data_IF_428396875510
#
_entry.id   IF_428396875510
#
_cell.length_a   1.000
_cell.length_b   1.000
_cell.length_c   1.000
_cell.angle_alpha   90.00
_cell.angle_beta   90.00
_cell.angle_gamma   90.00
#
_symmetry.space_group_name_H-M   'P 1'
#
loop_
_entity.id
_entity.type
_entity.pdbx_description
1 polymer ?
#
# COMPACT_ATOMS: atom_id res chain seq x y z
N UNK A 1 -28.69 17.51 -0.74
CA UNK A 1 -27.83 17.50 -0.19
C UNK A 1 -26.53 17.13 -1.41
N UNK A 2 -25.75 18.22 -1.64
CA UNK A 2 -24.95 18.10 -2.83
C UNK A 2 -24.00 17.17 -1.97
N UNK A 3 -23.79 16.05 -2.42
CA UNK A 3 -22.86 14.67 -2.38
C UNK A 3 -21.50 15.54 -2.53
N UNK A 4 -20.75 15.89 -1.55
CA UNK A 4 -19.24 16.35 -2.07
C UNK A 4 -18.23 15.64 -2.15
N UNK A 5 -18.00 15.70 -3.31
CA UNK A 5 -16.63 14.41 -3.65
C UNK A 5 -15.96 14.41 -2.47
N UNK A 6 -15.36 12.93 -2.05
CA UNK A 6 -14.57 12.42 -0.86
C UNK A 6 -13.49 13.11 -1.90
N UNK A 7 -12.17 13.23 -0.64
CA UNK A 7 -11.34 13.55 -1.19
C UNK A 7 -10.15 12.54 0.07
N UNK A 8 -8.95 12.30 -1.16
CA UNK A 8 -8.16 11.49 -0.11
C UNK A 8 -6.66 11.89 -0.22
N UNK A 9 -5.09 11.88 0.76
CA UNK A 9 -4.48 11.91 0.90
C UNK A 9 -3.38 11.25 0.08
N UNK A 10 -2.46 11.58 -0.63
CA UNK A 10 -1.14 10.54 -0.86
C UNK A 10 -0.18 11.25 -0.25
N UNK A 11 0.66 10.59 0.46
CA UNK A 11 1.67 11.50 1.14
C UNK A 11 3.35 10.07 0.66
N UNK A 12 4.26 10.70 0.66
CA UNK A 12 5.79 9.97 0.72
C UNK A 12 6.13 10.30 2.09
N UNK A 13 6.18 10.61 2.70
CA UNK A 13 6.61 11.05 4.01
C UNK A 13 8.28 11.89 3.71
N UNK A 14 7.52 12.89 3.17
CA UNK A 14 9.32 13.92 2.33
C UNK A 14 9.68 14.66 3.95
N UNK A 15 11.49 14.13 3.64
CA UNK A 15 12.58 14.40 3.95
C UNK A 15 13.02 15.90 3.54
N UNK A 16 12.95 17.12 4.07
CA UNK A 16 13.56 18.17 3.52
C UNK A 16 14.74 18.05 3.82
N UNK A 17 15.85 19.02 3.34
CA UNK A 17 16.92 18.89 3.27
C UNK A 17 17.21 19.95 4.63
N UNK A 18 18.24 19.29 4.93
CA UNK A 18 18.62 19.58 6.40
C UNK A 18 17.90 18.84 7.63
N UNK A 19 16.92 18.29 7.59
CA UNK A 19 16.20 17.65 8.06
C UNK A 19 16.13 16.17 8.44
N UNK A 20 16.32 15.42 9.88
CA UNK A 20 16.28 13.52 9.92
C UNK A 20 14.78 13.02 9.83
N UNK A 21 14.90 12.00 9.10
CA UNK A 21 13.91 11.10 9.14
C UNK A 21 13.08 10.73 10.35
N UNK A 22 13.47 11.00 11.33
CA UNK A 22 12.32 11.30 12.51
C UNK A 22 11.81 12.71 12.59
N UNK A 23 12.52 13.45 12.11
CA UNK A 23 11.39 14.87 11.99
C UNK A 23 10.22 14.74 10.95
N UNK A 24 10.75 13.94 9.94
CA UNK A 24 9.51 13.86 8.46
C UNK A 24 8.82 12.61 8.85
N UNK A 25 8.98 11.78 10.05
CA UNK A 25 7.32 10.91 10.53
C UNK A 25 6.67 11.85 11.73
N UNK A 26 7.17 12.80 12.03
CA UNK A 26 6.28 13.47 13.29
C UNK A 26 5.97 14.28 12.44
N UNK A 27 5.73 14.77 11.78
CA UNK A 27 5.31 15.93 10.45
C UNK A 27 4.24 14.95 9.78
N UNK A 28 4.62 13.63 9.46
CA UNK A 28 3.84 12.78 8.71
C UNK A 28 2.64 12.10 9.58
N UNK A 29 2.52 11.87 10.99
CA UNK A 29 1.39 11.70 12.03
C UNK A 29 0.62 13.19 12.23
N UNK A 30 1.67 14.34 12.23
CA UNK A 30 0.56 15.62 12.07
C UNK A 30 -0.41 16.05 10.87
N UNK A 31 0.11 15.89 9.44
CA UNK A 31 -0.33 15.61 8.66
C UNK A 31 -1.84 14.91 8.51
N UNK A 32 -1.79 13.81 8.98
CA UNK A 32 -2.57 13.12 9.12
C UNK A 32 -3.46 13.10 9.98
N UNK A 33 -3.23 14.01 11.49
CA UNK A 33 -4.00 14.27 12.04
C UNK A 33 -5.13 15.13 11.72
N UNK A 34 -4.55 16.15 10.45
CA UNK A 34 -5.26 17.85 10.38
C UNK A 34 -5.97 16.91 8.93
N UNK A 35 -5.86 15.66 8.51
CA UNK A 35 -6.39 15.46 7.12
C UNK A 35 -7.66 14.55 7.66
N UNK A 36 -7.66 13.77 9.02
CA UNK A 36 -8.65 13.22 9.49
C UNK A 36 -9.87 14.47 10.39
N UNK A 37 -9.32 15.33 10.75
CA UNK A 37 -10.05 16.64 11.39
C UNK A 37 -10.34 17.23 10.25
N UNK A 38 -9.80 17.51 8.70
CA UNK A 38 -10.29 18.30 7.60
C UNK A 38 -11.63 17.44 7.07
N UNK A 39 -12.09 15.65 7.57
CA UNK A 39 -12.85 15.07 6.82
C UNK A 39 -12.32 14.21 5.85
N UNK A 40 -10.95 14.34 5.33
CA UNK A 40 -10.26 13.80 4.46
C UNK A 40 -11.38 11.92 4.51
N UNK A 41 -11.00 10.91 3.33
CA UNK A 41 -11.60 10.24 3.16
C UNK A 41 -10.67 8.42 3.80
N UNK A 42 -9.53 9.43 3.33
CA UNK A 42 -8.17 8.06 3.33
C UNK A 42 -6.82 8.68 3.12
N UNK A 43 -6.20 8.38 4.12
CA UNK A 43 -4.71 9.12 4.04
C UNK A 43 -3.63 7.94 3.17
N UNK A 44 -2.78 7.56 2.36
CA UNK A 44 -2.24 6.77 1.80
C UNK A 44 -0.79 7.02 1.75
N UNK A 45 0.21 5.90 1.78
CA UNK A 45 1.43 6.41 1.89
C UNK A 45 1.75 5.32 0.65
N UNK A 46 2.88 5.83 -0.09
CA UNK A 46 3.56 5.33 -1.83
C UNK A 46 4.88 4.78 -0.58
N UNK A 47 5.34 3.54 -1.78
CA UNK A 47 6.28 3.04 -1.40
C UNK A 47 7.64 3.72 -2.39
N UNK A 48 8.46 4.08 -1.87
CA UNK A 48 9.74 4.15 -3.02
C UNK A 48 10.92 4.06 -2.31
N UNK A 49 12.08 3.65 -3.08
CA UNK A 49 13.13 3.42 -2.18
C UNK A 49 14.65 3.91 -2.89
N UNK A 50 15.86 4.47 -2.17
CA UNK A 50 16.97 4.93 -2.32
C UNK A 50 16.20 6.30 -2.76
N UNK A 51 15.82 7.06 -2.53
CA UNK A 51 15.65 8.46 -2.55
C UNK A 51 16.02 9.09 -1.38
N UNK A 52 16.79 10.19 -1.40
CA UNK A 52 16.99 10.60 0.34
C UNK A 52 16.16 11.57 1.07
N UNK A 53 15.39 12.10 -0.14
CA UNK A 53 13.62 12.96 0.24
C UNK A 53 12.41 12.20 0.60
N UNK A 54 12.62 11.30 0.47
CA UNK A 54 11.80 10.15 0.95
C UNK A 54 11.72 9.25 1.98
N UNK A 55 10.69 9.38 2.82
CA UNK A 55 10.79 8.76 3.80
C UNK A 55 9.94 7.10 4.05
N UNK A 56 9.23 6.85 3.01
CA UNK A 56 8.10 6.24 2.96
C UNK A 56 8.25 4.52 2.22
N UNK A 57 9.50 4.23 2.45
CA UNK A 57 10.35 2.83 1.69
C UNK A 57 9.61 1.86 2.61
N UNK A 58 9.66 1.91 3.58
CA UNK A 58 8.49 0.53 4.45
C UNK A 58 7.48 1.37 4.81
N UNK A 59 6.83 0.69 3.56
CA UNK A 59 5.40 1.73 3.53
C UNK A 59 4.11 0.70 4.68
N UNK A 60 4.78 -0.28 4.71
CA UNK A 60 3.26 -0.85 5.94
C UNK A 60 3.91 -0.58 7.35
N UNK A 61 5.10 -0.89 7.71
CA UNK A 61 5.76 0.50 9.04
C UNK A 61 5.27 1.60 8.92
N UNK A 62 4.87 2.47 8.27
CA UNK A 62 4.01 3.84 8.41
C UNK A 62 2.83 3.79 8.40
N UNK A 63 2.15 3.02 7.64
CA UNK A 63 0.86 2.43 7.30
C UNK A 63 0.40 2.56 8.92
N UNK A 64 0.70 1.30 9.74
CA UNK A 64 0.35 0.76 11.34
C UNK A 64 0.96 2.03 12.27
N UNK A 65 2.29 2.52 11.90
CA UNK A 65 2.43 4.20 12.69
C UNK A 65 0.91 5.08 12.38
N UNK A 66 0.79 5.34 11.03
CA UNK A 66 -0.84 6.40 10.97
C UNK A 66 -1.51 5.88 11.51
N UNK A 67 -1.91 4.70 11.39
CA UNK A 67 -3.20 4.44 11.93
C UNK A 67 -3.59 4.31 13.45
N UNK A 68 -2.32 4.04 14.07
CA UNK A 68 -1.88 4.01 15.39
C UNK A 68 -2.04 4.95 15.97
N UNK A 69 -1.82 6.27 15.09
CA UNK A 69 -2.20 7.46 15.73
C UNK A 69 -3.49 8.42 15.12
N UNK A 70 -4.36 7.48 14.77
CA UNK A 70 -5.67 8.22 13.88
C UNK A 70 -6.51 7.26 14.61
N UNK A 71 -7.92 7.89 14.34
CA UNK A 71 -8.97 6.98 15.18
C UNK A 71 -9.97 6.78 13.56
N UNK A 72 -10.23 7.49 13.09
CA UNK A 72 -11.59 7.41 11.73
C UNK A 72 -10.98 7.16 10.29
N UNK A 73 -9.82 7.94 10.19
CA UNK A 73 -9.32 8.36 8.70
C UNK A 73 -9.06 6.43 8.39
N UNK A 74 -9.52 6.25 6.94
CA UNK A 74 -8.72 4.50 6.17
C UNK A 74 -7.28 5.34 6.11
N UNK A 75 -6.37 4.52 6.02
CA UNK A 75 -5.44 4.52 5.92
C UNK A 75 -4.04 2.90 5.50
N UNK A 76 -3.70 3.39 4.26
CA UNK A 76 -3.36 2.57 3.87
C UNK A 76 -1.84 3.00 2.74
N UNK A 77 -1.70 2.12 1.90
CA UNK A 77 -1.02 2.17 0.84
C UNK A 77 -1.26 2.78 -0.51
N UNK A 78 -0.69 3.47 -1.33
CA UNK A 78 -1.08 3.97 -2.36
C UNK A 78 0.32 3.85 -3.81
N UNK A 79 0.86 3.01 -3.95
CA UNK A 79 0.74 1.87 -3.54
C UNK A 79 2.22 1.07 -2.96
N UNK A 80 1.73 -0.27 -2.25
CA UNK A 80 3.09 -1.36 -2.30
C UNK A 80 3.28 -1.30 -3.35
N UNK A 81 4.61 -2.04 -3.89
CA UNK A 81 5.45 -2.14 -5.28
C UNK A 81 5.45 -3.54 -5.37
N UNK A 82 4.19 -4.01 -5.54
CA UNK A 82 3.97 -5.68 -5.22
C UNK A 82 5.33 -6.55 -5.83
N UNK A 83 5.89 -6.35 -6.87
CA UNK A 83 6.76 -6.74 -8.16
C UNK A 83 8.00 -7.06 -6.40
N UNK A 84 8.31 -5.80 -5.74
CA UNK A 84 9.07 -6.18 -4.88
C UNK A 84 9.15 -6.96 -3.76
N UNK A 85 8.58 -7.54 -3.53
CA UNK A 85 7.72 -8.43 -2.38
C UNK A 85 7.11 -9.86 -2.66
N UNK A 86 7.04 -10.99 -1.63
CA UNK A 86 6.43 -11.77 -1.74
C UNK A 86 5.04 -11.42 -1.54
N UNK A 87 3.84 -11.94 -2.40
CA UNK A 87 2.48 -12.39 -2.07
C UNK A 87 2.11 -12.03 -0.63
N UNK A 88 2.58 -13.39 -0.19
CA UNK A 88 2.39 -13.99 1.10
C UNK A 88 2.85 -13.12 2.05
N UNK A 89 3.90 -12.34 2.23
CA UNK A 89 4.84 -11.12 3.23
C UNK A 89 3.84 -10.25 3.14
N UNK A 90 3.18 -9.60 1.65
CA UNK A 90 2.31 -8.70 2.30
C UNK A 90 1.17 -8.52 2.30
N UNK A 91 0.14 -9.64 2.21
CA UNK A 91 -0.79 -10.68 2.83
C UNK A 91 -0.78 -10.44 4.58
N UNK A 92 0.32 -10.83 5.37
CA UNK A 92 0.51 -10.98 6.80
C UNK A 92 1.35 -10.03 7.04
N UNK A 93 1.48 -9.01 6.35
CA UNK A 93 1.60 -7.68 7.14
C UNK A 93 0.27 -6.76 7.15
N UNK A 94 -0.84 -6.91 6.04
CA UNK A 94 -2.18 -5.76 5.90
C UNK A 94 -2.75 -6.84 6.77
N UNK A 95 -2.77 -8.13 6.59
CA UNK A 95 -3.26 -8.77 7.83
C UNK A 95 -3.45 -8.64 9.23
N UNK A 96 -2.23 -8.15 9.45
CA UNK A 96 -1.50 -7.80 10.93
C UNK A 96 -2.21 -6.17 10.72
N UNK A 97 -2.21 -5.46 10.33
CA UNK A 97 -3.00 -4.24 10.08
C UNK A 97 -4.42 -4.28 10.15
N UNK A 98 -5.10 -4.94 9.15
CA UNK A 98 -6.30 -4.95 9.64
C UNK A 98 -6.76 -5.38 11.10
N UNK A 99 -6.20 -6.61 11.17
CA UNK A 99 -6.49 -7.07 12.76
C UNK A 99 -5.98 -5.84 14.18
N UNK A 100 -4.92 -5.59 13.85
CA UNK A 100 -5.11 -4.17 14.49
C UNK A 100 -5.56 -2.87 14.78
N UNK A 101 -6.24 -2.07 13.48
CA UNK A 101 -6.99 -1.27 13.10
C UNK A 101 -7.86 -1.28 11.95
N UNK A 102 -9.22 -2.54 12.61
CA UNK A 102 -10.36 -2.93 11.44
C UNK A 102 -10.96 -2.29 10.80
N UNK A 103 -11.52 -2.43 9.92
CA UNK A 103 -12.49 -1.38 8.82
C UNK A 103 -11.24 -0.21 8.20
N UNK A 104 -9.92 0.07 8.82
CA UNK A 104 -9.88 0.91 8.14
C UNK A 104 -8.51 0.85 7.48
N UNK A 105 -8.05 -0.84 7.01
CA UNK A 105 -6.60 -0.40 6.02
C UNK A 105 -7.36 -0.97 4.58
N UNK A 106 -6.39 0.29 4.31
CA UNK A 106 -6.38 -0.47 2.30
C UNK A 106 -5.24 -0.86 1.75
N UNK A 107 -5.00 -1.83 1.01
CA UNK A 107 -4.33 -1.87 0.29
C UNK A 107 -4.18 -1.68 -1.24
N UNK A 108 -3.29 -0.59 -1.42
CA UNK A 108 -3.35 -0.24 -3.01
C UNK A 108 -2.04 -0.86 -3.60
N UNK A 109 -1.82 -1.07 -4.85
CA UNK A 109 -0.72 -2.39 -5.29
C UNK A 109 -0.14 -1.57 -6.60
N UNK A 110 1.05 -1.20 -6.65
CA UNK A 110 1.67 -0.68 -7.68
C UNK A 110 2.42 -1.94 -9.06
N UNK A 111 2.61 -1.84 -9.79
CA UNK A 111 3.60 -2.70 -10.62
C UNK A 111 4.92 -2.33 -10.97
N UNK A 112 4.98 -1.19 -10.98
CA UNK A 112 6.77 -0.14 -11.04
C UNK A 112 6.93 -0.72 -9.86
N UNK A 113 8.77 -0.72 -10.04
CA UNK A 113 9.43 -1.08 -9.01
C UNK A 113 9.25 -0.03 -8.30
N UNK A 114 9.11 1.08 -8.22
CA UNK A 114 9.31 2.33 -7.51
C UNK A 114 10.75 3.33 -7.45
N UNK A 115 11.97 2.61 -8.13
CA UNK A 115 12.93 2.81 -8.11
C UNK A 115 13.99 2.77 -9.38
N UNK A 116 15.14 2.83 -9.22
CA UNK A 116 16.08 2.34 -10.38
C UNK A 116 16.79 1.02 -10.15
N UNK A 117 17.02 0.54 -11.42
CA UNK A 117 17.50 -0.83 -11.98
C UNK A 117 18.67 -1.46 -10.74
N UNK A 118 19.55 -0.23 -10.24
CA UNK A 118 20.49 -1.14 -8.89
C UNK A 118 19.73 -1.17 -7.77
N UNK A 119 18.71 -0.17 -7.18
CA UNK A 119 17.68 -0.48 -6.03
C UNK A 119 16.94 -1.92 -6.45
N UNK A 120 16.35 -1.73 -7.48
CA UNK A 120 15.56 -3.19 -7.81
C UNK A 120 16.26 -4.25 -7.69
N UNK A 121 17.63 -4.48 -8.46
CA UNK A 121 18.78 -5.06 -7.87
C UNK A 121 19.08 -6.03 -6.17
N UNK A 122 18.73 -4.69 -5.28
CA UNK A 122 19.09 -5.04 -4.16
C UNK A 122 17.75 -5.22 -3.43
N UNK A 123 16.24 -4.82 -3.75
CA UNK A 123 15.80 -5.11 -3.12
C UNK A 123 15.84 -6.49 -3.50
N UNK A 124 15.56 -7.41 -4.62
CA UNK A 124 15.49 -8.44 -5.14
C UNK A 124 16.44 -9.33 -5.67
N UNK A 125 16.18 -10.78 -5.48
CA UNK A 125 17.08 -11.60 -5.93
C UNK A 125 17.46 -12.20 -7.30
N UNK A 126 15.92 -11.63 -7.82
CA UNK A 126 15.70 -12.71 -8.90
C UNK A 126 14.95 -11.61 -9.97
N UNK A 127 15.00 -10.95 -10.91
CA UNK A 127 14.80 -9.50 -11.92
C UNK A 127 13.92 -10.53 -12.83
N UNK A 128 14.17 -11.54 -13.09
CA UNK A 128 13.50 -12.45 -14.83
C UNK A 128 12.17 -12.65 -14.19
N UNK A 129 11.02 -12.19 -14.84
CA UNK A 129 9.92 -12.56 -14.92
C UNK A 129 9.13 -11.04 -14.43
N UNK A 130 9.56 -10.72 -13.31
CA UNK A 130 8.75 -9.61 -12.67
C UNK A 130 7.52 -8.71 -12.88
N UNK A 131 7.45 -8.21 -13.83
CA UNK A 131 6.29 -7.90 -14.95
C UNK A 131 5.25 -8.24 -15.13
N UNK A 132 5.59 -9.29 -15.74
CA UNK A 132 4.74 -10.13 -16.36
C UNK A 132 4.06 -10.93 -15.51
N UNK A 133 4.63 -11.43 -14.27
CA UNK A 133 4.02 -11.82 -12.80
C UNK A 133 3.17 -11.08 -12.35
N UNK A 134 3.03 -9.95 -12.09
CA UNK A 134 2.22 -9.10 -11.21
C UNK A 134 0.60 -9.65 -11.52
N UNK A 135 0.23 -9.64 -12.36
CA UNK A 135 -1.47 -10.29 -12.73
C UNK A 135 -1.44 -11.33 -11.55
N UNK A 136 -0.56 -12.49 -11.85
CA UNK A 136 -0.49 -13.41 -11.12
C UNK A 136 -0.47 -13.55 -9.70
N UNK A 137 0.58 -12.52 -9.69
CA UNK A 137 0.88 -12.12 -8.14
C UNK A 137 -0.34 -11.36 -7.26
N UNK A 138 -1.15 -10.69 -7.70
CA UNK A 138 -2.03 -10.15 -7.53
C UNK A 138 -3.34 -11.15 -6.84
N UNK A 139 -3.57 -12.15 -8.13
CA UNK A 139 -4.48 -12.95 -7.72
C UNK A 139 -4.05 -14.04 -6.65
N UNK A 140 -2.69 -14.20 -6.16
CA UNK A 140 -2.04 -15.36 -5.05
C UNK A 140 -2.47 -14.61 -4.00
N UNK A 141 -2.16 -13.20 -4.01
CA UNK A 141 -2.47 -12.10 -2.60
C UNK A 141 -3.65 -12.00 -2.21
N UNK A 142 -4.87 -11.73 -3.60
CA UNK A 142 -6.33 -11.75 -3.23
C UNK A 142 -6.75 -13.17 -2.70
N UNK A 143 -6.26 -14.92 -3.24
CA UNK A 143 -5.55 -15.89 -2.60
C UNK A 143 -5.63 -16.38 -1.12
N UNK A 144 -4.42 -15.54 -0.29
CA UNK A 144 -3.75 -15.07 0.67
C UNK A 144 -5.47 -14.64 1.84
N UNK A 145 -5.91 -13.68 1.35
CA UNK A 145 -7.18 -13.04 2.15
C UNK A 145 -8.35 -14.01 2.14
N UNK A 146 -8.69 -14.63 1.28
CA UNK A 146 -10.02 -15.37 0.85
C UNK A 146 -10.14 -16.23 2.38
N UNK A 147 -11.56 -16.83 2.90
CA UNK A 147 -11.13 -17.88 3.67
C UNK A 147 -11.23 -19.17 2.92
N UNK A 148 -11.49 -19.64 1.62
CA UNK A 148 -11.64 -21.01 1.01
C UNK A 148 -10.24 -21.04 0.82
N UNK A 149 -9.56 -21.06 0.92
CA UNK A 149 -7.95 -21.13 1.18
C UNK A 149 -7.64 -22.67 1.12
N UNK A 150 -7.51 -23.24 0.09
CA UNK A 150 -7.34 -25.02 -0.09
C UNK A 150 -5.51 -25.23 0.04
N UNK A 151 -5.16 -24.08 -0.22
CA UNK A 151 -3.27 -24.44 -0.05
C UNK A 151 -2.70 -24.96 0.76
N UNK A 152 -1.49 -25.67 1.05
CA UNK A 152 -0.97 -25.50 2.48
C UNK A 152 -0.40 -24.61 3.36
N UNK A 153 -0.03 -23.18 2.51
CA UNK A 153 0.45 -22.15 2.65
C UNK A 153 -0.72 -21.13 3.10
N UNK A 154 -1.18 -20.14 3.98
CA UNK A 154 -1.47 -19.66 4.81
C UNK A 154 -0.88 -18.20 4.91
N UNK A 155 -1.83 -17.17 4.84
CA UNK A 155 -1.44 -15.74 5.18
C UNK A 155 -2.28 -15.76 7.18
N UNK A 156 -1.38 -15.93 8.09
CA UNK A 156 -1.45 -15.49 9.54
C UNK A 156 -0.77 -14.55 10.35
N UNK A 157 -1.80 -13.77 10.29
CA UNK A 157 -2.96 -13.32 10.05
C UNK A 157 -3.04 -12.87 8.34
N UNK A 158 -4.51 -12.94 8.43
CA UNK A 158 -4.44 -12.31 6.79
C UNK A 158 -5.89 -13.58 5.87
N UNK A 159 -5.83 -14.62 6.22
CA UNK A 159 -6.76 -15.25 5.99
C UNK A 159 -8.52 -15.32 6.51
N UNK A 160 -9.27 -14.64 5.66
CA UNK A 160 -10.51 -14.61 5.71
C UNK A 160 -10.68 -12.83 6.17
N UNK A 161 -9.91 -12.33 6.19
CA UNK A 161 -9.92 -10.81 6.62
C UNK A 161 -10.32 -10.15 5.16
N UNK A 162 -10.87 -9.01 5.00
CA UNK A 162 -11.66 -8.22 4.57
C UNK A 162 -10.74 -7.07 4.12
N UNK A 163 -9.53 -7.11 3.69
CA UNK A 163 -8.93 -5.89 2.98
C UNK A 163 -8.96 -5.26 1.99
N UNK A 164 -9.23 -4.31 1.68
CA UNK A 164 -9.89 -3.78 0.46
C UNK A 164 -8.46 -3.53 -0.60
N UNK A 165 -8.57 -4.68 -1.49
CA UNK A 165 -7.58 -4.57 -2.42
C UNK A 165 -7.66 -2.98 -3.83
N UNK A 166 -6.79 -2.34 -4.08
CA UNK A 166 -6.55 -1.58 -5.04
C UNK A 166 -5.42 -1.36 -6.11
N UNK A 167 -5.95 -1.47 -7.22
CA UNK A 167 -4.74 -1.39 -8.28
C UNK A 167 -4.96 0.28 -8.68
N UNK A 168 -3.06 0.47 -8.77
CA UNK A 168 -2.88 2.07 -8.93
C UNK A 168 -1.96 1.84 -9.91
N UNK A 169 -1.80 2.89 -11.22
CA UNK A 169 -1.22 3.08 -12.12
C UNK A 169 -1.52 4.04 -13.62
N UNK A 170 -0.92 4.50 -14.07
CA UNK A 170 -1.19 5.34 -15.37
C UNK A 170 -1.21 4.81 -16.44
N UNK A 171 -1.13 3.65 -16.80
CA UNK A 171 -1.45 2.97 -18.03
C UNK A 171 -2.95 1.91 -18.12
N UNK A 172 -3.57 1.77 -18.98
CA UNK A 172 -4.78 1.16 -19.25
C UNK A 172 -4.29 -0.37 -18.97
N UNK A 173 -3.09 -1.43 -18.88
CA UNK A 173 -3.25 -1.95 -18.47
C UNK A 173 -3.60 -2.69 -17.10
N UNK A 174 -2.88 -1.46 -16.02
CA UNK A 174 -3.84 -1.77 -14.89
C UNK A 174 -5.00 -1.85 -14.63
N UNK A 175 -6.15 -0.47 -15.48
CA UNK A 175 -7.09 -0.58 -15.21
C UNK A 175 -7.97 -1.67 -15.66
N UNK A 176 -7.10 -2.15 -17.40
CA UNK A 176 -8.09 -3.48 -17.62
C UNK A 176 -7.79 -4.60 -16.60
N UNK A 177 -6.69 -4.98 -15.72
CA UNK A 177 -6.77 -5.89 -14.99
C UNK A 177 -7.75 -5.66 -13.69
N UNK A 178 -7.51 -4.09 -13.49
CA UNK A 178 -8.29 -3.90 -11.97
C UNK A 178 -9.92 -4.22 -12.58
N UNK A 179 -10.63 -3.92 -13.64
CA UNK A 179 -12.07 -4.30 -14.12
C UNK A 179 -12.33 -6.16 -14.14
N UNK A 180 -10.99 -6.75 -14.76
CA UNK A 180 -11.19 -8.35 -14.99
C UNK A 180 -10.61 -8.52 -13.64
N UNK A 181 -9.89 -8.60 -12.77
CA UNK A 181 -10.48 -9.09 -11.28
C UNK A 181 -11.47 -8.40 -10.42
N UNK A 182 -12.22 -7.17 -11.13
CA UNK A 182 -13.51 -6.56 -10.08
C UNK A 182 -12.81 -5.92 -8.85
N UNK A 183 -11.52 -5.71 -8.84
CA UNK A 183 -11.01 -4.73 -8.37
C UNK A 183 -11.10 -3.02 -8.45
N UNK A 184 -11.15 -2.23 -7.54
CA UNK A 184 -11.23 -0.47 -7.69
C UNK A 184 -9.96 -0.38 -8.07
N UNK A 185 -9.98 0.95 -9.02
CA UNK A 185 -8.54 1.08 -9.84
C UNK A 185 -8.45 2.70 -9.24
N UNK A 186 -7.21 2.67 -9.22
CA UNK A 186 -6.91 4.33 -8.75
C UNK A 186 -5.77 5.10 -9.88
N UNK A 187 -5.83 6.19 -10.57
CA UNK A 187 -4.95 6.68 -11.88
C UNK A 187 -4.39 7.50 -10.81
N UNK A 188 -2.55 7.02 -10.90
CA UNK A 188 -1.92 7.59 -10.12
C UNK A 188 -0.57 8.09 -11.10
#
# INVERSE_FOLDING_TARGET
>A
MTDAVPFSILDLAPIRRGEEAQQAFVQLRERAHWAERCGFNRYWLAEHHNMSGIGSAATSVLVGHIAGATERIRVGSGGIMLPNHAPLVIAEQFGTLESLYPGRIDLGLGRAPGTDLTTAHALRRKLEGSDHDFPRDVVELQNYFSDAQTGRVRAVPGAGLNVPIWLLGSSLFSAQLAGMLGLPYAFA
#
